data_IF_286361007578
#
_entry.id   IF_286361007578
#
_cell.length_a   1.000
_cell.length_b   1.000
_cell.length_c   1.000
_cell.angle_alpha   90.00
_cell.angle_beta   90.00
_cell.angle_gamma   90.00
#
_symmetry.space_group_name_H-M   'P 1'
#
loop_
_entity.id
_entity.type
_entity.pdbx_description
1 polymer ?
#
# COMPACT_ATOMS: atom_id res chain seq x y z
N UNK A 1 16.11 28.90 13.97
CA UNK A 1 16.32 27.44 13.39
C UNK A 1 16.52 27.62 11.94
N UNK A 2 17.51 27.06 11.51
CA UNK A 2 17.83 26.61 9.83
C UNK A 2 16.35 26.11 9.82
N UNK A 3 16.00 26.04 8.93
CA UNK A 3 14.45 24.97 8.36
C UNK A 3 15.66 23.87 7.23
N UNK A 4 15.36 22.45 7.81
CA UNK A 4 15.72 21.24 7.34
C UNK A 4 15.84 21.71 5.37
N UNK A 5 16.83 21.05 5.16
CA UNK A 5 17.04 21.66 3.53
C UNK A 5 15.96 20.94 2.47
N UNK A 6 14.95 19.46 3.13
CA UNK A 6 14.76 18.50 2.35
C UNK A 6 12.97 18.84 3.29
N UNK A 7 12.87 19.64 3.89
CA UNK A 7 11.29 19.93 4.27
C UNK A 7 10.47 19.88 3.23
N UNK A 8 10.65 20.74 2.48
CA UNK A 8 9.16 21.01 1.02
C UNK A 8 9.52 19.47 0.40
N UNK A 9 10.49 19.12 0.13
CA UNK A 9 10.90 17.74 -0.80
C UNK A 9 9.82 17.02 -0.04
N UNK A 10 10.03 16.66 1.33
CA UNK A 10 9.33 15.44 2.25
C UNK A 10 7.97 15.85 2.03
N UNK A 11 7.27 17.06 2.29
CA UNK A 11 6.23 17.33 2.01
C UNK A 11 5.49 17.25 0.85
N UNK A 12 5.89 17.58 0.23
CA UNK A 12 5.56 16.95 -1.53
C UNK A 12 5.39 15.64 -1.47
N UNK A 13 6.46 14.41 -1.34
CA UNK A 13 6.77 13.43 -0.99
C UNK A 13 5.18 12.77 -0.15
N UNK A 14 5.13 13.21 0.78
CA UNK A 14 4.36 12.83 1.89
C UNK A 14 2.66 12.63 1.21
N UNK A 15 2.28 13.78 0.14
CA UNK A 15 1.49 14.19 -0.58
C UNK A 15 0.92 13.39 -1.88
N UNK A 16 2.13 12.51 -2.05
CA UNK A 16 2.09 11.15 -2.76
C UNK A 16 1.62 10.12 -2.39
N UNK A 17 2.65 10.06 -1.26
CA UNK A 17 2.22 8.64 0.02
C UNK A 17 0.48 8.64 -0.03
N UNK A 18 0.31 9.65 0.31
CA UNK A 18 -1.25 9.77 0.85
C UNK A 18 -2.14 9.65 -0.54
N UNK A 19 -1.73 10.12 -1.72
CA UNK A 19 -2.41 10.05 -2.71
C UNK A 19 -2.55 8.16 -3.27
N UNK A 20 -1.22 7.59 -3.13
CA UNK A 20 -1.57 6.03 -3.32
C UNK A 20 -2.25 5.16 -2.35
N UNK A 21 -2.17 5.90 -1.00
CA UNK A 21 -2.94 5.05 -0.25
C UNK A 21 -4.39 5.12 -0.42
N UNK A 22 -5.13 6.58 -1.05
CA UNK A 22 -6.26 6.90 -1.53
C UNK A 22 -6.60 5.88 -2.35
N UNK A 23 -6.13 5.79 -3.33
CA UNK A 23 -5.72 4.94 -4.23
C UNK A 23 -6.22 3.55 -4.07
N UNK A 24 -5.24 3.05 -3.41
CA UNK A 24 -5.71 1.64 -2.40
C UNK A 24 -7.05 1.21 -1.74
N UNK A 25 -7.19 2.27 -1.04
CA UNK A 25 -8.55 2.35 -0.20
C UNK A 25 -10.23 2.58 -1.14
N UNK A 26 -9.99 2.98 -2.26
CA UNK A 26 -11.10 2.66 -2.88
C UNK A 26 -11.23 1.00 -3.45
N UNK A 27 -10.22 -0.06 -3.29
CA UNK A 27 -10.90 -0.89 -3.30
C UNK A 27 -11.69 -1.56 -2.62
N UNK A 28 -11.18 -1.41 -1.60
CA UNK A 28 -11.60 -1.72 0.09
C UNK A 28 -12.71 -2.83 0.00
N UNK A 29 -13.89 -2.12 -0.55
CA UNK A 29 -15.54 -2.54 -0.93
C UNK A 29 -15.33 -2.95 -2.63
N UNK A 30 -14.54 -2.85 -3.19
CA UNK A 30 -14.83 -3.39 -4.52
C UNK A 30 -14.77 -5.64 -4.94
N UNK A 31 -15.06 -5.74 -5.16
CA UNK A 31 -15.46 -7.04 -6.06
C UNK A 31 -14.17 -7.60 -6.28
N UNK A 32 -13.57 -8.72 -6.20
CA UNK A 32 -12.15 -8.85 -6.59
C UNK A 32 -12.46 -9.64 -8.01
N UNK A 33 -11.76 -8.87 -9.57
CA UNK A 33 -11.42 -9.82 -10.57
C UNK A 33 -10.18 -9.27 -10.93
N UNK A 34 -9.64 -10.10 -11.98
CA UNK A 34 -8.48 -9.70 -12.46
C UNK A 34 -8.15 -8.61 -12.54
N UNK A 35 -8.95 -7.56 -13.03
CA UNK A 35 -8.44 -6.37 -14.05
C UNK A 35 -8.30 -5.61 -12.29
N UNK A 36 -9.05 -5.61 -11.14
CA UNK A 36 -8.95 -5.02 -10.16
C UNK A 36 -7.84 -5.74 -9.09
N UNK A 37 -7.03 -6.73 -9.56
CA UNK A 37 -6.23 -7.03 -8.72
C UNK A 37 -5.03 -6.45 -9.71
N UNK A 38 -5.12 -6.51 -10.90
CA UNK A 38 -3.86 -5.49 -11.56
C UNK A 38 -3.66 -4.41 -11.14
N UNK A 39 -4.87 -3.84 -10.98
CA UNK A 39 -4.98 -2.43 -10.49
C UNK A 39 -4.46 -2.33 -8.93
N UNK A 40 -5.11 -2.75 -8.05
CA UNK A 40 -3.89 -2.96 -6.70
C UNK A 40 -2.84 -3.04 -6.77
N UNK A 41 -2.35 -4.19 -6.97
CA UNK A 41 -1.03 -4.51 -7.70
C UNK A 41 -0.14 -2.92 -8.07
N UNK A 42 -0.65 -2.57 -9.01
CA UNK A 42 0.07 -1.46 -9.53
C UNK A 42 -0.22 -0.09 -8.49
N UNK A 43 -1.01 0.09 -7.98
CA UNK A 43 -1.10 1.09 -6.92
C UNK A 43 0.08 0.67 -5.29
N UNK A 44 0.42 -0.70 -5.14
CA UNK A 44 0.54 -1.13 -3.98
C UNK A 44 2.20 -1.18 -4.07
N UNK A 45 2.74 -0.75 -5.41
CA UNK A 45 4.12 -0.34 -6.24
C UNK A 45 4.58 0.66 -5.97
N UNK A 46 3.14 1.57 -6.38
CA UNK A 46 3.69 2.67 -6.71
C UNK A 46 3.75 3.33 -4.96
N UNK A 47 3.25 2.82 -4.48
CA UNK A 47 2.65 2.74 -2.51
C UNK A 47 4.34 2.89 -1.91
N UNK A 48 4.74 1.66 -2.75
CA UNK A 48 5.95 1.19 -1.98
C UNK A 48 7.33 1.97 -2.33
N UNK A 49 7.31 2.21 -3.72
CA UNK A 49 7.98 3.00 -4.13
C UNK A 49 8.07 4.57 -3.60
N UNK A 50 7.29 5.45 -3.57
CA UNK A 50 7.38 6.63 -3.13
C UNK A 50 7.16 6.56 -1.49
N UNK A 51 6.84 5.90 -0.70
CA UNK A 51 7.04 5.40 0.88
C UNK A 51 8.65 5.36 0.99
N UNK A 52 9.04 4.35 0.10
CA UNK A 52 10.68 4.31 0.34
C UNK A 52 11.56 6.14 0.14
N UNK A 53 10.48 6.81 -0.78
CA UNK A 53 11.21 7.96 -1.42
C UNK A 53 11.18 8.50 0.26
N UNK A 54 10.09 8.98 0.47
CA UNK A 54 9.80 9.58 1.51
C UNK A 54 10.61 9.21 2.65
N UNK A 55 10.52 8.16 2.91
CA UNK A 55 12.03 7.65 4.23
C UNK A 55 13.16 8.16 3.47
N UNK A 56 13.59 8.01 2.93
CA UNK A 56 15.24 8.36 2.32
C UNK A 56 15.31 10.22 2.79
N UNK A 57 13.99 10.76 2.42
CA UNK A 57 14.43 12.05 2.55
C UNK A 57 13.96 12.48 4.41
N UNK A 58 12.95 11.78 4.89
CA UNK A 58 12.93 12.05 6.38
C UNK A 58 14.10 11.83 7.17
N UNK A 59 14.95 10.55 6.93
CA UNK A 59 15.97 10.36 7.58
C UNK A 59 17.24 11.69 7.30
N UNK A 60 16.99 12.81 6.01
CA UNK A 60 17.69 13.71 5.82
C UNK A 60 17.77 14.73 6.68
N UNK A 61 15.88 15.07 6.77
CA UNK A 61 15.35 15.85 7.38
C UNK A 61 15.86 15.67 8.93
N UNK A 62 15.92 14.56 9.46
CA UNK A 62 16.24 14.16 11.06
C UNK A 62 17.73 14.18 11.12
N UNK A 63 18.15 14.04 10.32
CA UNK A 63 20.43 14.42 10.23
C UNK A 63 20.14 15.86 10.13
N UNK A 64 19.63 16.39 9.25
CA UNK A 64 19.75 17.92 9.32
C UNK A 64 18.94 19.01 10.57
N UNK A 65 17.83 18.45 11.08
CA UNK A 65 17.30 18.83 12.45
C UNK A 65 18.52 18.57 13.95
N UNK A 66 19.44 17.36 13.57
CA UNK A 66 20.10 17.02 14.62
C UNK A 66 21.22 18.01 14.56
N UNK A 67 21.72 18.51 13.24
CA UNK A 67 23.43 19.31 12.97
C UNK A 67 22.47 20.76 13.59
N UNK A 68 21.43 20.97 13.28
CA UNK A 68 20.97 22.31 13.77
C UNK A 68 20.25 22.69 14.92
N UNK A 69 21.05 21.66 15.78
CA UNK A 69 20.41 21.50 17.70
C UNK A 69 19.20 21.41 17.79
N UNK A 70 18.53 21.44 17.18
CA UNK A 70 16.49 20.91 17.40
C UNK A 70 16.49 20.43 18.81
N UNK A 71 15.35 21.10 19.61
CA UNK A 71 14.89 20.38 21.05
C UNK A 71 14.48 18.99 20.78
N UNK A 72 14.30 18.86 21.92
CA UNK A 72 13.77 17.10 22.31
C UNK A 72 12.07 17.54 21.74
N UNK A 73 11.65 18.26 21.61
CA UNK A 73 10.17 18.55 21.43
C UNK A 73 10.13 17.99 20.13
N UNK A 74 10.64 19.20 19.15
CA UNK A 74 10.99 19.05 17.35
C UNK A 74 11.30 17.99 17.00
N UNK A 75 11.86 17.12 17.65
CA UNK A 75 12.36 15.46 17.64
C UNK A 75 11.37 15.42 17.44
N UNK A 76 10.23 14.74 18.52
CA UNK A 76 9.43 14.38 19.17
C UNK A 76 8.76 14.08 17.92
N UNK A 77 7.92 15.32 17.89
CA UNK A 77 6.66 15.62 16.39
C UNK A 77 7.38 15.23 15.01
N UNK A 78 8.54 14.88 14.94
CA UNK A 78 8.99 14.41 13.44
C UNK A 78 9.13 13.23 13.70
N UNK A 79 9.37 12.26 14.51
CA UNK A 79 9.15 11.21 14.79
C UNK A 79 7.65 10.20 14.96
N UNK A 80 6.90 11.43 15.18
CA UNK A 80 5.77 11.02 16.10
C UNK A 80 4.88 11.31 14.34
N UNK A 81 5.34 12.08 13.46
CA UNK A 81 4.41 12.63 12.36
C UNK A 81 4.87 11.54 11.31
N UNK A 82 6.36 10.81 10.90
CA UNK A 82 6.86 9.40 10.47
C UNK A 82 6.27 8.68 10.64
N UNK A 83 6.16 8.43 12.02
CA UNK A 83 5.25 6.99 12.72
C UNK A 83 3.47 6.93 11.96
N UNK A 84 3.11 8.24 12.55
CA UNK A 84 1.73 8.15 11.39
C UNK A 84 1.86 8.18 9.75
N UNK A 85 2.59 8.18 8.97
CA UNK A 85 2.61 7.67 7.35
C UNK A 85 2.86 6.52 7.53
N UNK A 86 4.01 5.85 8.47
CA UNK A 86 4.03 4.68 8.65
C UNK A 86 2.49 3.65 9.12
N UNK A 87 1.97 3.76 9.57
CA UNK A 87 0.57 3.42 10.12
C UNK A 87 -0.28 3.47 9.11
N UNK A 88 -0.30 4.37 8.56
CA UNK A 88 -1.39 5.17 7.47
C UNK A 88 -0.79 4.29 5.95
N UNK A 89 0.58 3.68 5.79
CA UNK A 89 0.73 2.74 4.84
C UNK A 89 0.69 1.39 4.92
N UNK A 90 0.94 0.87 6.39
CA UNK A 90 0.86 -0.26 7.26
C UNK A 90 -0.93 -0.45 6.69
N UNK A 91 -1.67 0.01 6.74
CA UNK A 91 -3.23 -0.16 6.76
C UNK A 91 -3.75 -0.22 5.69
N UNK A 92 -3.03 0.78 4.90
CA UNK A 92 -3.24 0.61 2.92
C UNK A 92 -2.69 -1.11 2.65
N UNK A 93 -0.99 -1.21 3.15
CA UNK A 93 -0.78 -2.54 2.48
C UNK A 93 -1.93 -3.56 2.89
N UNK A 94 -2.41 -3.42 4.25
CA UNK A 94 -3.51 -4.79 4.76
C UNK A 94 -4.72 -4.53 3.89
N UNK A 95 -5.11 -3.41 2.78
CA UNK A 95 -6.45 -3.47 2.23
C UNK A 95 -5.74 -4.82 1.10
N UNK A 96 -4.35 -4.25 0.95
CA UNK A 96 -3.59 -4.83 -0.23
C UNK A 96 -3.48 -6.53 -0.41
N UNK A 97 -3.45 -6.81 0.95
CA UNK A 97 -2.78 -8.05 1.09
C UNK A 97 -4.20 -8.69 1.41
N UNK A 98 -5.71 -8.05 1.95
CA UNK A 98 -6.70 -9.08 2.12
C UNK A 98 -7.14 -9.08 0.47
N UNK A 99 -7.32 -8.24 -0.51
CA UNK A 99 -7.98 -8.39 -1.80
C UNK A 99 -6.74 -9.39 -2.23
N UNK A 100 -5.52 -9.67 -2.53
CA UNK A 100 -4.79 -10.48 -2.80
C UNK A 100 -5.19 -12.00 -2.26
N UNK A 101 -5.62 -12.16 -1.28
CA UNK A 101 -6.70 -13.55 -0.59
C UNK A 101 -7.67 -13.80 -1.32
N UNK A 102 -9.14 -12.62 -1.64
CA UNK A 102 -9.89 -12.58 -2.07
C UNK A 102 -9.88 -13.20 -3.29
N UNK A 103 -8.89 -12.67 -3.97
CA UNK A 103 -9.30 -13.05 -5.77
C UNK A 103 -8.17 -14.16 -5.50
N UNK A 104 -7.68 -14.90 -4.55
CA UNK A 104 -7.29 -16.29 -5.08
C UNK A 104 -8.34 -17.67 -4.43
N UNK A 105 -9.31 -17.11 -3.35
CA UNK A 105 -10.53 -17.87 -3.19
C UNK A 105 -11.42 -17.94 -4.33
N UNK A 106 -11.92 -17.09 -5.04
CA UNK A 106 -12.64 -16.89 -6.13
C UNK A 106 -11.90 -17.45 -6.59
N UNK A 107 -10.72 -17.57 -7.21
CA UNK A 107 -9.73 -18.70 -8.47
C UNK A 107 -10.08 -20.32 -7.93
N UNK A 108 -9.96 -20.65 -6.98
CA UNK A 108 -9.70 -21.89 -6.22
C UNK A 108 -11.57 -22.08 -6.11
N UNK A 109 -12.44 -21.09 -6.27
CA UNK A 109 -13.84 -21.51 -6.49
C UNK A 109 -14.62 -21.60 -7.61
N UNK A 110 -13.77 -21.13 -8.81
CA UNK A 110 -14.06 -21.07 -9.85
C UNK A 110 -13.54 -22.64 -10.08
N UNK A 111 -11.91 -23.13 -10.40
CA UNK A 111 -11.33 -24.05 -10.00
C UNK A 111 -12.38 -25.53 -9.96
N UNK A 112 -12.63 -25.24 -8.61
CA UNK A 112 -13.78 -26.07 -8.33
C UNK A 112 -15.12 -26.89 -8.96
N UNK A 113 -15.50 -25.52 -9.57
CA UNK A 113 -16.80 -25.54 -10.15
C UNK A 113 -16.32 -25.95 -11.23
N UNK A 114 -15.38 -25.89 -12.47
CA UNK A 114 -15.16 -26.16 -13.53
C UNK A 114 -14.52 -27.92 -13.36
N UNK A 115 -14.00 -28.25 -12.63
CA UNK A 115 -13.66 -29.48 -12.00
C UNK A 115 -15.35 -30.29 -12.18
N UNK A 116 -16.25 -29.79 -11.42
CA UNK A 116 -17.47 -30.52 -11.32
C UNK A 116 -18.52 -30.73 -12.74
N UNK A 117 -18.52 -29.37 -13.31
CA UNK A 117 -18.95 -29.67 -14.62
C UNK A 117 -18.64 -30.10 -15.37
N UNK A 118 -17.33 -30.64 -15.40
CA UNK A 118 -16.13 -31.64 -16.52
C UNK A 118 -16.55 -32.74 -16.30
N UNK A 119 -16.33 -33.26 -14.69
CA UNK A 119 -16.75 -34.62 -14.46
C UNK A 119 -18.56 -34.70 -14.81
N UNK A 120 -19.47 -33.98 -14.32
CA UNK A 120 -20.60 -34.40 -14.73
C UNK A 120 -21.11 -34.54 -16.23
N UNK A 121 -20.79 -33.87 -16.93
CA UNK A 121 -20.40 -33.88 -18.70
C UNK A 121 -19.96 -35.21 -18.81
N UNK A 122 -18.55 -35.86 -18.54
CA UNK A 122 -18.23 -37.00 -18.99
C UNK A 122 -19.32 -38.34 -18.24
N UNK A 123 -19.81 -37.86 -16.91
CA UNK A 123 -20.86 -39.21 -16.74
C UNK A 123 -22.02 -39.30 -17.64
N UNK A 124 -22.49 -37.91 -18.32
CA UNK A 124 -23.65 -37.87 -19.29
C UNK A 124 -23.00 -38.25 -20.84
N UNK A 125 -21.92 -38.02 -20.94
CA UNK A 125 -21.16 -38.69 -22.35
C UNK A 125 -21.38 -40.30 -22.27
N UNK A 126 -21.25 -41.08 -21.10
CA UNK A 126 -20.98 -42.82 -21.18
C UNK A 126 -22.66 -43.27 -20.90
N UNK A 127 -23.67 -42.64 -21.28
CA UNK A 127 -25.38 -42.95 -21.21
C UNK A 127 -25.64 -43.37 -22.72
#
# INVERSE_FOLDING_TARGET
MTTPTNEASRRGMKGHVTRWINNIQKFDNVQMDLTTLNQVLVAESNLRNTYSKYKRISEGVTRDMEQAGATQEEFQEEVDSQIKVEEEVGDALMIVKRKREEFKEIQAAEERKRHEDMLLLMFKTQQ
#
